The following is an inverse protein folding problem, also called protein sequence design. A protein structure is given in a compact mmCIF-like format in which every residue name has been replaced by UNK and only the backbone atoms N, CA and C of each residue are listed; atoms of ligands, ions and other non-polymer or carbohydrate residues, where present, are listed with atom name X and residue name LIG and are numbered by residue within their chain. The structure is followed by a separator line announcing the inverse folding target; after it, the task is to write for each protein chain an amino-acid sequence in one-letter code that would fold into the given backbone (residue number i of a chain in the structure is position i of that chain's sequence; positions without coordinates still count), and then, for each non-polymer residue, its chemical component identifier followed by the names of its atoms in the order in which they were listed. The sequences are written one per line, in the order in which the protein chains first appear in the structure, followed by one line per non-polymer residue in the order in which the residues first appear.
data_IF_914959937798
#
_entry.id   IF_914959937798
#
_cell.length_a   1.000
_cell.length_b   1.000
_cell.length_c   1.000
_cell.angle_alpha   90.00
_cell.angle_beta   90.00
_cell.angle_gamma   90.00
#
_symmetry.space_group_name_H-M   'P 1'
#
loop_
_entity.id
_entity.type
_entity.pdbx_description
1 polymer ?
#
# COMPACT_ATOMS: atom_id res chain seq x y z
N UNK A 1 15.63 -26.07 4.33
CA UNK A 1 15.55 -26.04 5.60
C UNK A 1 15.15 -24.10 6.22
N UNK A 2 14.85 -23.25 5.38
CA UNK A 2 15.24 -21.62 5.39
C UNK A 2 14.17 -21.41 6.76
N UNK A 3 14.48 -21.10 7.86
CA UNK A 3 13.96 -20.87 9.34
C UNK A 3 13.44 -19.13 9.33
N UNK A 4 12.12 -18.78 8.61
CA UNK A 4 11.74 -17.62 8.64
C UNK A 4 11.49 -17.15 10.02
N UNK A 5 12.31 -16.10 10.42
CA UNK A 5 12.45 -15.21 11.75
C UNK A 5 10.63 -14.94 11.71
N UNK A 6 10.52 -15.44 12.63
CA UNK A 6 8.64 -14.46 13.17
C UNK A 6 9.14 -13.69 14.24
N UNK A 7 8.95 -12.35 13.24
CA UNK A 7 8.70 -10.69 13.79
C UNK A 7 8.26 -10.07 12.55
N UNK A 8 7.39 -10.32 11.84
CA UNK A 8 7.29 -9.07 10.64
C UNK A 8 5.84 -8.57 10.94
N UNK A 9 6.25 -7.29 11.94
CA UNK A 9 4.91 -6.63 11.36
C UNK A 9 4.51 -6.30 9.96
N UNK A 10 2.91 -7.03 9.76
CA UNK A 10 2.86 -6.79 8.38
C UNK A 10 1.90 -6.05 8.40
N UNK A 11 2.07 -4.86 8.10
CA UNK A 11 0.92 -3.87 7.75
C UNK A 11 0.31 -4.07 6.25
N UNK A 12 -0.28 -4.23 5.70
CA UNK A 12 -0.92 -4.80 5.12
C UNK A 12 -1.66 -2.83 4.22
N UNK A 13 -1.31 -2.31 4.59
CA UNK A 13 -2.07 -0.86 4.25
C UNK A 13 -1.59 -0.26 2.94
N UNK A 14 -0.78 -0.70 2.68
CA UNK A 14 -0.16 -0.89 0.77
C UNK A 14 0.82 -2.27 0.96
N UNK A 15 0.22 -2.96 0.02
CA UNK A 15 0.79 -3.83 -0.69
C UNK A 15 2.18 -3.58 -1.71
N UNK A 16 2.82 -2.49 -0.80
CA UNK A 16 4.36 -2.96 -1.51
C UNK A 16 5.31 -3.06 -0.37
N UNK A 17 5.85 -4.22 -0.24
CA UNK A 17 6.71 -5.47 0.59
C UNK A 17 7.80 -3.93 0.05
N UNK A 18 7.80 -3.43 1.58
CA UNK A 18 9.52 -2.68 1.70
C UNK A 18 10.32 -3.99 2.02
N UNK A 19 10.49 -4.62 1.14
CA UNK A 19 11.61 -5.65 1.30
C UNK A 19 13.04 -4.85 1.50
N UNK A 20 13.00 -4.57 3.23
CA UNK A 20 13.97 -3.66 3.39
C UNK A 20 15.50 -4.62 3.36
N UNK A 21 16.11 -4.13 2.18
CA UNK A 21 17.83 -4.63 2.46
C UNK A 21 18.36 -4.03 3.43
N UNK A 22 18.40 -5.14 4.29
CA UNK A 22 19.18 -5.18 5.59
C UNK A 22 20.26 -5.57 5.13
N UNK A 23 20.87 -4.12 5.62
CA UNK A 23 22.37 -3.47 5.18
C UNK A 23 22.73 -3.27 6.61
N UNK A 24 23.08 -5.52 6.58
CA UNK A 24 24.10 -5.62 8.23
C UNK A 24 25.17 -4.87 8.37
N UNK A 25 24.37 -3.60 9.23
CA UNK A 25 25.11 -2.97 10.48
C UNK A 25 25.03 -3.40 11.35
N UNK A 26 25.59 -4.54 11.96
CA UNK A 26 25.98 -5.04 13.29
C UNK A 26 25.72 -4.63 14.55
N UNK A 27 24.48 -4.40 14.91
CA UNK A 27 24.04 -3.46 15.79
C UNK A 27 22.87 -4.72 16.76
N UNK A 28 23.20 -4.39 17.74
CA UNK A 28 22.88 -5.70 19.12
C UNK A 28 21.48 -4.92 19.22
N UNK A 29 20.96 -4.04 18.76
CA UNK A 29 19.60 -3.58 19.07
C UNK A 29 18.86 -2.94 17.35
N UNK A 30 18.27 -3.67 16.43
CA UNK A 30 17.56 -3.21 15.87
C UNK A 30 16.87 -1.64 15.71
N UNK A 31 17.36 -0.48 14.99
CA UNK A 31 16.90 0.80 15.16
C UNK A 31 15.16 0.87 14.94
N UNK A 32 14.28 1.02 16.03
CA UNK A 32 13.10 1.13 15.34
C UNK A 32 12.62 2.30 14.45
N UNK A 33 13.63 2.71 13.47
CA UNK A 33 13.33 3.70 12.29
C UNK A 33 14.09 2.67 11.26
N UNK A 34 12.93 2.92 10.24
CA UNK A 34 13.08 2.37 8.85
C UNK A 34 12.89 3.35 7.54
N UNK A 35 13.90 3.28 6.86
CA UNK A 35 13.14 4.32 5.53
C UNK A 35 13.76 3.84 4.16
N UNK A 36 13.00 4.08 2.94
CA UNK A 36 13.28 3.38 1.90
C UNK A 36 12.35 3.78 0.96
N UNK A 37 12.64 3.59 -0.61
CA UNK A 37 11.92 3.98 -1.87
C UNK A 37 12.08 2.70 -2.72
N UNK A 38 10.40 3.19 -3.37
CA UNK A 38 10.12 2.27 -4.29
C UNK A 38 10.38 2.93 -5.81
N UNK A 39 11.30 1.99 -6.78
CA UNK A 39 10.56 3.27 -8.13
C UNK A 39 10.06 2.08 -8.88
N UNK A 40 8.59 2.47 -9.34
CA UNK A 40 7.79 1.88 -10.09
C UNK A 40 7.00 2.24 -11.43
N UNK A 41 6.77 1.31 -12.59
CA UNK A 41 6.69 2.17 -13.53
C UNK A 41 5.31 2.34 -13.97
N UNK A 42 4.23 2.12 -12.73
CA UNK A 42 3.09 2.88 -12.68
C UNK A 42 2.26 2.71 -11.25
N UNK A 43 1.99 3.55 -11.11
CA UNK A 43 0.71 3.67 -9.81
C UNK A 43 -0.59 3.16 -10.10
N UNK A 44 -0.96 2.03 -9.24
CA UNK A 44 -2.70 1.49 -9.59
C UNK A 44 -2.65 1.40 -8.10
N UNK A 45 -3.54 2.20 -7.52
CA UNK A 45 -4.00 1.97 -6.38
C UNK A 45 -5.78 1.23 -6.48
N UNK A 46 -5.66 0.51 -5.46
CA UNK A 46 -7.01 -0.49 -5.48
C UNK A 46 -7.78 -0.47 -7.53
N UNK A 47 -6.82 -1.06 -8.05
CA UNK A 47 -7.22 -1.26 -9.65
C UNK A 47 -7.41 0.44 -10.45
N UNK A 48 -7.38 1.42 -9.64
CA UNK A 48 -7.41 2.52 -10.78
C UNK A 48 -6.00 3.56 -10.46
N UNK A 49 -5.41 3.74 -11.84
CA UNK A 49 -4.10 4.05 -12.47
C UNK A 49 -4.57 5.50 -11.47
N UNK A 50 -2.92 5.90 -11.06
CA UNK A 50 -3.03 7.54 -10.48
C UNK A 50 -1.54 7.92 -11.36
N UNK A 51 -1.62 9.28 -11.69
CA UNK A 51 -0.82 9.71 -11.85
C UNK A 51 -0.86 9.39 -13.70
N UNK A 52 0.81 9.34 -14.42
CA UNK A 52 0.68 9.33 -15.85
C UNK A 52 1.99 8.88 -16.50
N UNK A 53 3.00 8.68 -15.48
CA UNK A 53 4.09 7.75 -15.37
C UNK A 53 4.86 7.04 -14.46
N UNK A 54 6.11 6.79 -14.36
CA UNK A 54 6.72 5.70 -13.45
C UNK A 54 6.63 6.67 -11.67
N UNK A 55 6.55 6.06 -11.03
CA UNK A 55 6.71 6.75 -9.47
C UNK A 55 7.90 7.01 -8.86
N UNK A 56 7.99 7.39 -7.92
CA UNK A 56 9.22 7.18 -7.21
C UNK A 56 8.24 7.09 -5.64
N UNK A 57 8.30 6.33 -5.01
CA UNK A 57 7.41 6.29 -3.82
C UNK A 57 8.48 6.17 -2.37
N UNK A 58 8.97 7.34 -1.83
CA UNK A 58 9.78 7.46 -0.37
C UNK A 58 8.67 7.08 0.60
N UNK A 59 9.53 6.69 1.73
CA UNK A 59 8.47 6.24 2.84
C UNK A 59 9.90 6.14 4.50
N UNK A 60 9.12 6.75 5.10
CA UNK A 60 9.85 6.40 6.50
C UNK A 60 8.70 6.00 7.44
N UNK A 61 9.25 5.01 8.30
CA UNK A 61 8.86 4.14 8.95
C UNK A 61 9.59 4.24 10.55
N UNK A 62 8.13 4.32 11.95
CA UNK A 62 8.51 3.77 13.04
C UNK A 62 7.66 3.12 13.95
N UNK A 63 8.31 1.76 14.17
CA UNK A 63 7.74 0.31 14.42
C UNK A 63 8.89 -0.36 15.91
N UNK A 64 7.20 -0.34 16.90
CA UNK A 64 7.84 -0.55 18.20
C UNK A 64 6.59 -1.83 18.60
N UNK A 65 7.38 -3.11 19.16
CA UNK A 65 6.19 -3.81 19.71
C UNK A 65 5.09 -3.74 18.56
N UNK A 66 4.10 -3.85 19.10
CA UNK A 66 2.71 -3.53 18.25
C UNK A 66 2.38 -2.54 17.73
N UNK A 67 3.19 -1.38 18.06
CA UNK A 67 2.30 -0.15 17.14
C UNK A 67 3.83 0.48 16.05
N UNK A 68 3.16 0.41 15.16
CA UNK A 68 3.91 1.57 13.91
C UNK A 68 2.98 2.57 13.54
N UNK A 69 3.79 3.31 12.70
CA UNK A 69 4.05 4.96 12.27
C UNK A 69 4.18 5.39 11.39
N UNK A 70 3.79 5.74 10.21
CA UNK A 70 5.04 6.46 9.18
C UNK A 70 4.28 7.38 8.13
N UNK A 71 5.07 7.96 7.07
CA UNK A 71 4.40 8.72 6.51
C UNK A 71 5.46 7.66 4.76
N UNK A 72 4.61 7.93 4.11
CA UNK A 72 4.59 7.29 2.72
C UNK A 72 4.14 8.56 1.61
N UNK A 73 4.72 8.29 0.48
CA UNK A 73 4.28 9.71 -0.37
C UNK A 73 4.85 8.94 -1.50
N UNK A 74 4.23 9.45 -2.62
CA UNK A 74 4.43 9.13 -4.15
C UNK A 74 4.12 10.05 -5.33
N UNK A 75 5.68 9.82 -6.25
CA UNK A 75 6.03 11.37 -7.20
C UNK A 75 6.04 11.37 -8.45
N UNK A 76 5.31 11.56 -9.40
CA UNK A 76 5.56 11.26 -10.92
C UNK A 76 6.34 12.77 -11.38
N UNK A 77 6.38 12.14 -12.67
CA UNK A 77 7.45 13.02 -13.66
C UNK A 77 5.94 14.02 -14.08
N UNK A 78 5.24 14.22 -14.19
CA UNK A 78 4.09 14.70 -14.21
C UNK A 78 3.50 15.30 -14.01
N UNK A 79 3.52 15.45 -12.10
CA UNK A 79 3.12 16.29 -11.12
C UNK A 79 1.97 15.56 -10.15
N UNK A 80 1.76 14.82 -10.70
CA UNK A 80 0.93 13.71 -9.29
C UNK A 80 1.59 13.49 -8.41
N UNK A 81 1.23 13.82 -6.73
CA UNK A 81 1.73 14.03 -5.52
C UNK A 81 0.89 13.54 -4.73
N UNK A 82 1.06 12.56 -4.17
CA UNK A 82 0.18 12.19 -3.09
C UNK A 82 1.31 11.80 -1.84
N UNK A 83 0.87 12.14 -0.28
CA UNK A 83 1.38 12.34 0.85
C UNK A 83 0.58 11.75 1.84
N UNK A 84 0.84 10.59 2.22
CA UNK A 84 -0.03 9.61 3.02
C UNK A 84 0.72 9.20 4.76
N UNK A 85 -0.23 9.81 5.63
CA UNK A 85 0.52 9.50 7.33
C UNK A 85 -0.11 8.63 7.70
N UNK A 86 0.01 7.58 8.43
CA UNK A 86 -0.55 6.36 9.16
C UNK A 86 -0.19 5.83 9.92
N UNK A 87 -0.67 5.07 10.81
CA UNK A 87 -0.44 4.63 12.14
C UNK A 87 -1.25 3.11 12.10
N UNK A 88 -0.66 2.12 12.77
CA UNK A 88 -1.55 0.85 13.00
C UNK A 88 -1.27 0.01 14.21
N UNK A 89 -1.81 -1.12 14.90
CA UNK A 89 -1.46 -1.55 15.78
C UNK A 89 -1.69 -3.24 15.57
N UNK A 90 -0.75 -3.89 15.95
CA UNK A 90 -0.83 -5.55 15.87
C UNK A 90 -1.87 -5.96 16.88
N UNK A 91 -2.25 -7.00 16.48
CA UNK A 91 -3.85 -7.17 17.95
C UNK A 91 -3.43 -9.77 17.51
N UNK A 92 -3.77 -9.65 18.69
CA UNK A 92 -3.62 -11.15 18.76
C UNK A 92 -4.48 -11.85 17.63
N UNK A 93 -3.54 -12.99 16.81
CA UNK A 93 -4.69 -13.51 15.73
C UNK A 93 -4.54 -13.54 14.63
N UNK A 94 -3.48 -12.80 14.12
CA UNK A 94 -2.78 -12.07 12.79
C UNK A 94 -4.18 -10.98 12.86
N UNK A 95 -4.42 -10.85 13.24
CA UNK A 95 -5.19 -9.04 13.29
C UNK A 95 -4.39 -7.94 12.90
N UNK A 96 -4.61 -6.78 12.55
CA UNK A 96 -4.46 -5.23 12.70
C UNK A 96 -5.22 -4.25 12.66
N UNK A 97 -5.13 -3.23 13.66
CA UNK A 97 -6.29 -1.77 13.08
C UNK A 97 -5.22 -1.25 12.97
N UNK A 98 -5.86 0.04 11.93
CA UNK A 98 -5.06 1.40 11.44
C UNK A 98 -5.95 2.26 10.83
N UNK A 99 -4.63 3.62 11.01
CA UNK A 99 -5.62 4.58 10.30
C UNK A 99 -4.94 5.46 9.28
N UNK A 100 -5.29 5.67 8.09
CA UNK A 100 -4.27 6.17 6.50
C UNK A 100 -4.93 7.75 6.27
N UNK A 101 -4.74 8.48 6.64
CA UNK A 101 -4.66 10.59 5.84
C UNK A 101 -4.14 9.86 4.55
N UNK A 102 -4.97 10.33 3.76
CA UNK A 102 -4.42 10.10 2.33
C UNK A 102 -4.24 11.87 1.71
N UNK A 103 -3.72 12.26 1.57
CA UNK A 103 -2.99 13.94 1.33
C UNK A 103 -2.45 14.22 -0.09
N UNK A 104 -3.25 14.94 -1.01
CA UNK A 104 -2.62 15.45 -2.24
C UNK A 104 -2.23 17.10 -2.22
N UNK A 105 -0.57 16.85 -1.72
CA UNK A 105 -0.20 18.42 -1.61
C UNK A 105 0.33 19.57 -2.84
N UNK A 106 -1.13 19.41 -3.83
CA UNK A 106 -1.44 20.01 -4.59
C UNK A 106 -2.75 21.00 -3.87
N UNK A 107 -3.19 20.76 -3.07
CA UNK A 107 -4.66 21.19 -2.02
C UNK A 107 -4.05 21.52 -0.78
N UNK A 108 -4.40 22.76 -0.20
CA UNK A 108 -4.54 23.38 0.90
C UNK A 108 -4.11 22.72 2.39
N UNK A 109 -3.20 22.31 2.93
CA UNK A 109 -3.26 21.08 3.62
C UNK A 109 -3.76 21.37 4.90
N UNK A 110 -4.90 22.82 5.31
CA UNK A 110 -5.86 22.53 6.48
C UNK A 110 -6.90 22.52 5.92
N UNK A 111 -7.01 22.22 4.87
CA UNK A 111 -8.74 22.33 4.17
C UNK A 111 -9.33 21.21 4.71
N UNK A 112 -10.09 20.84 5.55
CA UNK A 112 -10.79 19.53 6.06
C UNK A 112 -12.25 20.04 5.98
N UNK A 113 -12.66 21.17 4.59
CA UNK A 113 -14.24 20.87 3.78
C UNK A 113 -14.55 19.13 3.38
N UNK A 114 -16.31 19.36 3.51
CA UNK A 114 -16.47 17.99 2.49
C UNK A 114 -16.23 18.55 0.82
N UNK A 115 -16.43 19.89 0.87
CA UNK A 115 -16.85 20.03 -0.81
C UNK A 115 -15.30 20.22 -1.11
N UNK A 116 -14.21 20.49 -0.64
CA UNK A 116 -12.60 21.05 -1.45
C UNK A 116 -11.67 20.23 -0.42
N UNK A 117 -12.27 19.63 0.53
CA UNK A 117 -11.05 19.15 1.66
C UNK A 117 -9.97 18.16 1.11
N UNK A 118 -8.77 18.49 1.88
CA UNK A 118 -7.32 18.07 1.19
C UNK A 118 -7.48 16.48 1.91
N UNK A 119 -8.01 16.37 2.70
CA UNK A 119 -7.82 14.79 3.68
C UNK A 119 -8.82 13.60 3.57
N UNK A 120 -8.47 12.91 3.25
CA UNK A 120 -9.29 11.61 2.97
C UNK A 120 -8.73 10.53 4.22
N UNK A 121 -9.50 10.24 5.28
CA UNK A 121 -9.43 9.55 6.43
C UNK A 121 -9.73 8.19 6.24
N UNK A 122 -9.12 7.21 6.61
CA UNK A 122 -9.74 5.86 6.15
C UNK A 122 -8.93 5.02 7.30
N UNK A 123 -10.25 3.89 7.97
CA UNK A 123 -9.95 3.28 9.05
C UNK A 123 -9.87 1.69 7.90
N UNK A 124 -8.53 0.76 8.66
CA UNK A 124 -8.15 -0.37 8.22
C UNK A 124 -8.47 -1.55 9.33
N UNK A 125 -9.07 -2.14 8.66
CA UNK A 125 -8.80 -3.62 9.46
C UNK A 125 -8.05 -5.18 8.27
N UNK A 126 -7.48 -5.36 9.40
CA UNK A 126 -6.28 -6.24 8.67
C UNK A 126 -6.40 -7.91 9.13
N UNK A 127 -6.54 -9.09 8.39
CA UNK A 127 -6.24 -10.36 9.04
C UNK A 127 -5.11 -10.96 8.40
N UNK A 128 -4.45 -11.69 9.12
CA UNK A 128 -3.29 -12.60 7.79
C UNK A 128 -3.06 -13.86 8.84
N UNK A 129 -2.78 -14.94 7.99
CA UNK A 129 -2.53 -16.01 7.91
C UNK A 129 -0.99 -16.48 7.18
N UNK A 130 -0.91 -17.60 7.10
CA UNK A 130 0.35 -17.97 6.55
C UNK A 130 0.12 -17.59 4.95
N UNK A 131 -0.87 -18.11 4.41
CA UNK A 131 -1.42 -18.20 3.00
C UNK A 131 -2.50 -17.14 2.39
N UNK A 132 -2.92 -16.73 3.70
CA UNK A 132 -3.89 -15.94 3.43
C UNK A 132 -3.77 -14.30 4.14
N UNK A 133 -4.16 -13.33 3.52
CA UNK A 133 -4.58 -12.00 3.65
C UNK A 133 -6.08 -11.89 3.47
N UNK A 134 -6.69 -11.17 4.56
CA UNK A 134 -8.15 -10.18 4.10
C UNK A 134 -7.81 -8.65 4.93
N UNK A 135 -8.13 -7.87 4.01
CA UNK A 135 -8.33 -6.26 4.31
C UNK A 135 -9.93 -5.63 4.12
N UNK A 136 -10.23 -5.16 5.16
CA UNK A 136 -11.81 -3.95 4.80
C UNK A 136 -11.15 -2.47 5.18
N UNK A 137 -11.09 -1.68 4.58
CA UNK A 137 -11.20 -0.60 4.57
C UNK A 137 -12.56 0.71 4.66
N UNK A 138 -12.48 1.44 5.23
CA UNK A 138 -13.37 2.05 5.23
C UNK A 138 -13.08 4.08 5.17
N UNK A 139 -13.63 5.15 4.21
CA UNK A 139 -13.12 6.37 4.72
C UNK A 139 -14.19 7.13 5.00
N UNK A 140 -13.91 7.40 6.33
CA UNK A 140 -14.68 7.78 7.43
C UNK A 140 -15.29 9.25 6.85
N UNK A 141 -14.48 10.08 5.88
CA UNK A 141 -15.62 11.83 5.39
C UNK A 141 -15.59 11.89 3.93
N UNK A 142 -15.95 12.94 3.86
CA UNK A 142 -16.32 13.25 2.59
C UNK A 142 -14.79 14.18 2.43
N UNK A 143 -14.39 14.61 0.89
CA UNK A 143 -13.43 15.15 0.84
C UNK A 143 -13.29 15.31 -0.78
N UNK A 144 -13.70 16.47 -1.29
CA UNK A 144 -13.98 16.52 -2.39
C UNK A 144 -12.85 17.19 -3.32
N UNK A 145 -12.21 17.62 -2.70
CA UNK A 145 -10.54 17.56 -3.30
C UNK A 145 -10.05 16.75 -3.34
N UNK A 146 -9.72 15.36 -2.88
CA UNK A 146 -8.87 14.19 -3.04
C UNK A 146 -9.96 13.43 -3.68
N UNK A 147 -11.29 13.55 -3.50
CA UNK A 147 -12.51 12.92 -4.73
C UNK A 147 -12.86 11.62 -3.97
N UNK A 148 -12.74 11.81 -2.80
CA UNK A 148 -13.60 10.95 -1.13
C UNK A 148 -14.78 11.78 -1.24
N UNK A 149 -16.13 10.46 -1.24
CA UNK A 149 -17.47 10.55 -1.42
C UNK A 149 -17.90 10.50 0.02
N UNK A 150 -16.59 10.00 0.99
CA UNK A 150 -17.38 9.83 2.59
C UNK A 150 -17.76 8.53 2.34
N UNK A 151 -17.90 7.40 3.86
CA UNK A 151 -18.52 6.15 3.58
C UNK A 151 -17.98 4.78 2.47
N UNK A 152 -16.84 5.57 1.62
CA UNK A 152 -16.32 4.40 0.94
C UNK A 152 -15.94 3.13 1.33
N UNK A 153 -16.00 2.18 0.91
CA UNK A 153 -15.88 0.72 1.75
C UNK A 153 -14.82 -0.10 0.57
N UNK A 154 -14.01 -0.41 1.07
CA UNK A 154 -12.81 -1.44 0.04
C UNK A 154 -13.09 -2.84 0.60
N UNK A 155 -12.86 -3.68 0.06
CA UNK A 155 -12.68 -5.04 0.40
C UNK A 155 -11.12 -5.19 -0.38
N UNK A 156 -10.29 -6.20 0.36
CA UNK A 156 -9.44 -6.95 -0.58
C UNK A 156 -9.32 -8.11 0.35
N UNK A 157 -9.07 -9.70 -0.83
CA UNK A 157 -8.27 -10.42 -0.31
C UNK A 157 -7.47 -11.42 -1.01
N UNK A 158 -6.73 -11.89 -0.28
CA UNK A 158 -5.29 -12.66 -1.21
C UNK A 158 -4.72 -13.92 -0.92
N UNK A 159 -4.08 -14.55 -1.65
CA UNK A 159 -3.71 -16.37 -1.42
C UNK A 159 -1.79 -16.04 -2.04
N UNK A 160 -1.92 -16.06 -1.10
CA UNK A 160 0.12 -16.25 -1.26
C UNK A 160 0.56 -17.77 -1.05
N UNK A 161 1.35 -18.33 -2.64
CA UNK A 161 1.61 -19.17 -2.90
C UNK A 161 3.20 -18.80 -3.09
N UNK A 162 4.33 -20.26 -3.32
CA UNK A 162 5.81 -20.07 -2.91
C UNK A 162 6.56 -18.92 -3.84
N UNK A 163 5.84 -18.50 -5.04
CA UNK A 163 5.77 -18.07 -6.59
C UNK A 163 5.36 -17.14 -6.50
N UNK A 164 4.16 -16.54 -6.63
CA UNK A 164 3.43 -15.45 -7.04
C UNK A 164 2.03 -15.07 -5.60
N UNK A 165 1.66 -14.23 -5.96
CA UNK A 165 -0.07 -14.14 -5.09
C UNK A 165 -1.32 -13.72 -5.95
N UNK A 166 -2.05 -14.00 -5.32
CA UNK A 166 -3.24 -13.75 -6.21
C UNK A 166 -3.94 -12.27 -5.16
N UNK A 167 -4.63 -11.56 -5.75
CA UNK A 167 -5.62 -11.07 -5.15
C UNK A 167 -6.64 -10.19 -5.79
N UNK A 168 -7.64 -10.35 -5.13
CA UNK A 168 -9.28 -9.99 -5.82
C UNK A 168 -10.00 -8.46 -4.65
N UNK A 169 -9.97 -7.24 -5.11
CA UNK A 169 -10.50 -5.94 -4.11
C UNK A 169 -11.92 -5.67 -4.95
N UNK A 170 -12.87 -5.08 -3.94
CA UNK A 170 -14.03 -5.45 -4.36
C UNK A 170 -14.52 -3.84 -3.48
N UNK A 171 -14.84 -3.01 -3.81
CA UNK A 171 -15.30 -1.64 -2.90
C UNK A 171 -16.62 -0.70 -3.64
N UNK A 172 -16.46 0.76 -3.17
CA UNK A 172 -18.08 1.07 -3.53
C UNK A 172 -17.19 3.03 -3.55
N UNK A 173 -18.03 4.12 -3.93
CA UNK A 173 -17.74 5.02 -3.97
C UNK A 173 -16.66 5.80 -5.08
N UNK A 174 -15.36 5.77 -4.17
CA UNK A 174 -14.19 6.16 -4.56
C UNK A 174 -13.63 5.22 -5.60
N UNK A 175 -13.66 4.30 -4.84
CA UNK A 175 -13.09 3.16 -5.49
C UNK A 175 -13.43 2.55 -6.56
N UNK A 176 -14.48 2.84 -7.52
CA UNK A 176 -15.45 2.65 -8.81
C UNK A 176 -16.04 3.41 -9.36
N UNK A 177 -16.52 3.51 -10.91
CA UNK A 177 -16.63 4.35 -11.36
C UNK A 177 -18.17 4.63 -11.53
N UNK A 178 -18.89 4.36 -11.08
CA UNK A 178 -20.27 4.12 -10.78
C UNK A 178 -20.39 4.99 -9.28
N UNK A 179 -19.63 4.70 -8.72
CA UNK A 179 -19.53 4.87 -7.05
C UNK A 179 -20.50 3.54 -6.15
N UNK A 180 -21.35 2.62 -7.18
CA UNK A 180 -21.42 1.66 -6.51
C UNK A 180 -20.54 0.45 -6.14
N UNK A 181 -21.10 -0.72 -5.44
CA UNK A 181 -20.36 -1.61 -5.08
C UNK A 181 -20.27 -2.57 -6.24
N UNK A 182 -18.61 -2.62 -6.23
CA UNK A 182 -17.94 -3.46 -7.79
C UNK A 182 -17.02 -4.18 -7.56
N UNK A 183 -16.56 -5.05 -8.33
CA UNK A 183 -15.21 -5.22 -8.26
C UNK A 183 -14.54 -4.40 -9.21
N UNK A 184 -12.97 -4.14 -8.77
CA UNK A 184 -12.27 -2.76 -9.26
C UNK A 184 -11.03 -3.76 -8.88
N UNK A 185 -10.43 -4.58 -8.51
CA UNK A 185 -9.30 -4.98 -8.18
C UNK A 185 -9.40 -6.59 -8.09
N UNK A 186 -8.47 -6.95 -9.55
CA UNK A 186 -7.56 -8.39 -9.93
C UNK A 186 -6.43 -8.71 -10.13
N UNK A 187 -5.79 -9.34 -9.42
CA UNK A 187 -4.17 -9.89 -9.90
C UNK A 187 -3.93 -10.47 -9.84
N UNK A 188 -2.44 -10.55 -9.98
CA UNK A 188 -1.55 -11.72 -9.72
C UNK A 188 0.08 -10.69 -9.66
N UNK A 189 0.47 -11.09 -8.43
CA UNK A 189 1.49 -10.37 -8.06
C UNK A 189 3.10 -11.50 -8.17
N UNK A 190 4.22 -11.00 -8.32
CA UNK A 190 5.04 -11.46 -8.31
C UNK A 190 6.47 -10.84 -8.12
N UNK A 191 7.22 -10.98 -6.43
CA UNK A 191 8.57 -10.76 -6.20
C UNK A 191 9.66 -11.90 -6.37
N UNK A 192 10.64 -11.32 -6.65
CA UNK A 192 11.98 -11.67 -6.56
C UNK A 192 13.18 -10.79 -6.43
N UNK A 193 13.96 -11.32 -5.71
CA UNK A 193 15.26 -10.29 -5.96
C UNK A 193 16.00 -10.85 -7.23
N UNK A 194 16.47 -10.13 -7.11
CA UNK A 194 17.86 -9.89 -8.64
C UNK A 194 19.30 -9.71 -7.97
N UNK A 195 19.52 -10.93 -8.00
CA UNK A 195 21.06 -10.51 -7.61
C UNK A 195 21.81 -9.67 -8.28
N UNK A 196 22.35 -8.56 -8.18
CA UNK A 196 23.44 -7.76 -8.59
C UNK A 196 24.69 -8.52 -8.35
N UNK A 197 25.21 -8.83 -6.93
CA UNK A 197 26.54 -9.29 -6.45
C UNK A 197 26.37 -10.03 -5.38
N UNK A 198 27.33 -11.52 -4.99
CA UNK A 198 26.60 -12.03 -3.86
C UNK A 198 26.51 -11.34 -2.62
N UNK A 199 26.51 -10.01 -2.36
CA UNK A 199 26.53 -9.68 -1.56
C UNK A 199 25.11 -8.54 -1.66
N UNK A 200 24.45 -8.53 -2.63
CA UNK A 200 23.49 -7.29 -2.77
C UNK A 200 22.14 -7.94 -4.07
N UNK A 201 21.57 -7.70 -4.22
CA UNK A 201 19.81 -7.90 -4.33
C UNK A 201 19.24 -6.61 -4.06
N UNK A 202 18.39 -6.48 -5.52
CA UNK A 202 17.25 -5.66 -5.39
C UNK A 202 16.06 -6.41 -5.29
N UNK A 203 15.32 -6.05 -4.68
CA UNK A 203 13.99 -6.69 -5.01
C UNK A 203 13.11 -5.90 -6.52
N UNK A 204 12.17 -6.69 -6.60
CA UNK A 204 11.88 -6.28 -8.23
C UNK A 204 10.47 -7.30 -7.79
N UNK A 205 9.11 -6.46 -8.07
CA UNK A 205 7.61 -7.10 -8.24
C UNK A 205 7.37 -6.93 -9.61
N UNK A 206 6.77 -8.04 -10.10
CA UNK A 206 5.86 -7.64 -11.29
C UNK A 206 4.60 -7.79 -11.14
N UNK A 207 3.39 -7.27 -11.25
CA UNK A 207 2.23 -7.00 -11.42
C UNK A 207 1.13 -7.42 -12.39
N UNK A 208 -0.12 -7.94 -12.71
CA UNK A 208 -0.30 -7.82 -13.37
C UNK A 208 -2.04 -7.59 -13.18
N UNK A 209 -2.94 -6.53 -13.28
CA UNK A 209 -4.20 -5.82 -12.87
C UNK A 209 -4.93 -5.56 -13.19
N UNK A 210 -5.83 -6.28 -13.10
CA UNK A 210 -7.07 -6.29 -13.94
C UNK A 210 -8.21 -5.80 -13.01
N UNK A 211 -8.54 -4.23 -13.61
CA UNK A 211 -10.14 -3.51 -13.18
C UNK A 211 -11.40 -3.92 -14.13
N UNK A 212 -12.26 -4.53 -13.57
CA UNK A 212 -13.60 -5.14 -14.53
C UNK A 212 -14.52 -4.07 -14.79
N UNK A 213 -14.36 -3.37 -13.46
CA UNK A 213 -15.22 -2.46 -12.98
C UNK A 213 -14.87 -1.24 -14.27
N UNK A 214 -13.13 -0.72 -14.42
CA UNK A 214 -13.38 0.13 -15.38
C UNK A 214 -13.01 -0.57 -16.73
N UNK A 215 -12.90 -2.01 -17.13
CA UNK A 215 -12.24 -2.30 -18.48
C UNK A 215 -11.18 -2.09 -18.63
N UNK A 216 -10.14 -2.22 -17.24
CA UNK A 216 -8.28 -1.47 -17.74
C UNK A 216 -8.06 -3.07 -17.25
N UNK A 217 -6.95 -3.34 -18.16
CA UNK A 217 -5.74 -4.05 -17.57
C UNK A 217 -4.30 -3.36 -17.50
N UNK A 218 -3.35 -3.72 -16.46
CA UNK A 218 -2.24 -2.80 -16.30
C UNK A 218 -1.24 -3.70 -16.23
N UNK A 219 -0.15 -3.38 -16.30
CA UNK A 219 1.48 -4.07 -16.27
C UNK A 219 2.09 -3.38 -15.32
N UNK A 220 2.29 -3.84 -14.14
CA UNK A 220 3.40 -2.95 -13.11
C UNK A 220 4.86 -3.65 -12.91
N UNK A 221 5.88 -3.11 -13.18
CA UNK A 221 7.08 -3.45 -12.30
C UNK A 221 7.90 -2.26 -11.60
N UNK A 222 8.06 -2.83 -10.58
CA UNK A 222 8.61 -2.00 -9.20
C UNK A 222 10.02 -2.54 -8.81
N UNK A 223 11.06 -1.64 -8.14
CA UNK A 223 12.09 -2.13 -7.50
C UNK A 223 11.77 -1.04 -6.07
N UNK A 224 12.53 -2.22 -5.21
CA UNK A 224 12.76 -1.81 -4.04
C UNK A 224 14.02 -1.52 -3.25
N UNK A 225 14.88 0.03 -2.69
CA UNK A 225 15.68 0.26 -2.06
C UNK A 225 15.49 0.57 -0.55
#
# INVERSE_FOLDING_TARGET
MIIFSKHSVIITLFAFFIAGAQLSAQESNPSPWSAGADLISSYIWRGTRQGSGPHIQPAIEYSRGSFAAGAWGTFDLHGYEEVDLWFAFDLPGGFAIGMQDYYLPELPYFDYSAADGAHAFEVNLDWESENVWLSANYIINEAGGVGSYGNDLYFEAGLSFEYFSLFLGAGNGWHTESGGFNVCNLGLEICRDLEITEKFSIPITGQLIFNPDREQMFVVVGFAF
#
